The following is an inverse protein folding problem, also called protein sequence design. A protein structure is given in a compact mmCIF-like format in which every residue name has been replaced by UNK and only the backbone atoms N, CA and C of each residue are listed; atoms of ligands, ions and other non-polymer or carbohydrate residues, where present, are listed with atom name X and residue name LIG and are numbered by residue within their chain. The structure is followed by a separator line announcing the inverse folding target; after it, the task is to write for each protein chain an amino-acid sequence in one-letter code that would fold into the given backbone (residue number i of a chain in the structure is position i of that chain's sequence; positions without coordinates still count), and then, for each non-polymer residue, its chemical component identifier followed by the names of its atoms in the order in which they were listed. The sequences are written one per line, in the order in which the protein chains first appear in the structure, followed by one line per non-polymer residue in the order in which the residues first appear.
data_IF_873486351175
#
_entry.id   IF_873486351175
#
_cell.length_a   1.000
_cell.length_b   1.000
_cell.length_c   1.000
_cell.angle_alpha   90.00
_cell.angle_beta   90.00
_cell.angle_gamma   90.00
#
_symmetry.space_group_name_H-M   'P 1'
#
loop_
_entity.id
_entity.type
_entity.pdbx_description
1 polymer ?
#
# COMPACT_ATOMS: atom_id res chain seq x y z
N UNK A 1 -68.53 -23.19 -16.88
CA UNK A 1 -67.28 -22.59 -16.97
C UNK A 1 -66.90 -21.97 -15.61
N UNK A 2 -65.74 -22.67 -15.07
CA UNK A 2 -64.98 -21.83 -14.02
C UNK A 2 -64.31 -20.75 -14.16
N UNK A 3 -64.27 -19.78 -13.25
CA UNK A 3 -62.93 -18.52 -13.48
C UNK A 3 -62.39 -19.12 -11.71
N UNK A 4 -60.93 -18.93 -11.99
CA UNK A 4 -60.19 -19.34 -11.02
C UNK A 4 -59.35 -18.04 -10.90
N UNK A 5 -59.03 -18.12 -9.56
CA UNK A 5 -58.20 -16.41 -9.04
C UNK A 5 -56.62 -16.85 -9.32
N UNK A 6 -55.59 -16.04 -9.55
CA UNK A 6 -54.24 -16.57 -9.51
C UNK A 6 -53.82 -15.32 -8.58
N UNK A 7 -53.94 -14.89 -7.54
CA UNK A 7 -52.94 -14.03 -6.88
C UNK A 7 -51.85 -14.38 -6.52
N UNK A 8 -50.89 -13.47 -7.16
CA UNK A 8 -49.55 -14.34 -7.52
C UNK A 8 -48.50 -13.30 -5.74
N UNK A 9 -48.21 -14.00 -5.13
CA UNK A 9 -47.88 -13.92 -3.65
C UNK A 9 -46.06 -13.45 -4.29
N UNK A 10 -45.49 -11.97 -3.96
CA UNK A 10 -44.22 -11.84 -4.66
C UNK A 10 -43.13 -12.15 -3.10
N UNK A 11 -42.32 -13.21 -3.00
CA UNK A 11 -41.72 -13.58 -1.96
C UNK A 11 -40.38 -12.68 -2.40
N UNK A 12 -40.40 -11.76 -1.18
CA UNK A 12 -39.17 -10.83 -0.83
C UNK A 12 -38.46 -10.88 -0.40
N UNK A 13 -37.23 -11.64 -0.91
CA UNK A 13 -35.85 -12.15 -0.77
C UNK A 13 -35.17 -11.38 0.22
N UNK A 14 -34.91 -11.10 1.17
CA UNK A 14 -34.23 -10.35 2.17
C UNK A 14 -32.48 -10.66 1.97
N UNK A 15 -31.60 -10.91 1.46
CA UNK A 15 -30.34 -11.43 1.47
C UNK A 15 -29.95 -10.40 2.58
N UNK A 16 -29.52 -11.10 3.91
CA UNK A 16 -29.04 -10.90 4.67
C UNK A 16 -27.55 -10.67 4.79
N UNK A 17 -26.74 -9.71 3.98
CA UNK A 17 -25.33 -9.75 3.80
C UNK A 17 -24.92 -10.36 5.18
N UNK A 18 -24.10 -11.82 5.33
CA UNK A 18 -23.40 -11.73 7.00
C UNK A 18 -22.13 -11.07 6.60
N UNK A 19 -21.84 -9.95 7.17
CA UNK A 19 -20.20 -9.85 7.31
C UNK A 19 -19.67 -10.69 7.70
N UNK A 20 -18.89 -11.32 7.25
CA UNK A 20 -17.50 -11.96 7.52
C UNK A 20 -16.24 -10.98 8.72
N UNK A 21 -16.78 -11.00 9.72
CA UNK A 21 -15.79 -10.04 10.50
C UNK A 21 -14.73 -11.11 10.40
N UNK A 22 -13.55 -10.95 9.84
CA UNK A 22 -12.10 -11.48 9.88
C UNK A 22 -11.83 -10.93 11.40
N UNK A 23 -11.87 -12.04 12.17
CA UNK A 23 -11.12 -12.21 13.07
C UNK A 23 -10.09 -11.09 13.79
N UNK A 24 -9.89 -9.91 14.77
CA UNK A 24 -9.17 -8.70 14.60
C UNK A 24 -7.93 -9.68 14.94
N UNK A 25 -6.80 -9.82 14.00
CA UNK A 25 -5.64 -10.45 13.89
C UNK A 25 -4.59 -9.26 14.80
N UNK A 26 -4.26 -9.32 16.22
CA UNK A 26 -3.36 -8.78 16.59
C UNK A 26 -2.56 -7.98 16.13
N UNK A 27 -1.60 -6.73 16.46
CA UNK A 27 -1.10 -6.54 15.70
C UNK A 27 0.32 -7.07 15.81
N UNK A 28 1.59 -7.02 14.89
CA UNK A 28 2.45 -8.52 15.47
C UNK A 28 3.77 -7.86 14.24
N UNK A 29 5.14 -7.89 14.51
CA UNK A 29 6.13 -8.26 13.77
C UNK A 29 7.15 -9.31 13.84
N UNK A 30 7.57 -9.82 12.79
CA UNK A 30 8.94 -10.76 12.95
C UNK A 30 9.65 -10.69 11.31
N UNK A 31 10.99 -11.10 11.74
CA UNK A 31 12.19 -11.29 10.58
C UNK A 31 11.31 -12.36 9.50
N UNK A 32 11.87 -12.42 8.45
CA UNK A 32 11.03 -13.22 7.35
C UNK A 32 12.29 -14.51 7.45
N UNK A 33 13.65 -14.52 8.14
CA UNK A 33 14.86 -15.47 7.95
C UNK A 33 15.49 -15.41 6.66
N UNK A 34 15.93 -16.23 6.26
CA UNK A 34 17.16 -16.61 5.35
C UNK A 34 16.77 -17.50 4.37
N UNK A 35 17.27 -17.83 2.90
CA UNK A 35 17.21 -18.40 2.53
C UNK A 35 18.49 -19.77 2.83
N UNK A 36 17.83 -21.40 2.69
CA UNK A 36 19.29 -22.03 3.32
C UNK A 36 20.15 -22.34 2.68
N UNK A 37 21.33 -22.30 3.34
CA UNK A 37 22.78 -22.54 3.10
C UNK A 37 23.48 -21.53 2.39
N UNK A 38 22.75 -20.20 2.30
CA UNK A 38 23.36 -19.05 1.73
C UNK A 38 24.30 -18.75 3.07
N UNK A 39 24.67 -17.39 3.20
CA UNK A 39 25.28 -16.46 3.93
C UNK A 39 24.01 -15.87 4.47
N UNK A 40 23.26 -15.38 6.25
CA UNK A 40 22.35 -15.14 6.29
C UNK A 40 22.15 -13.53 6.34
N UNK A 41 21.29 -13.41 4.85
CA UNK A 41 20.79 -11.81 4.68
C UNK A 41 19.47 -12.16 3.56
N UNK A 42 18.50 -11.85 3.83
CA UNK A 42 17.61 -10.99 3.40
C UNK A 42 16.94 -9.91 2.91
N UNK A 43 15.87 -9.76 1.94
CA UNK A 43 15.32 -8.28 1.93
C UNK A 43 13.86 -8.88 1.52
N UNK A 44 12.78 -8.14 1.83
CA UNK A 44 11.24 -7.90 1.15
C UNK A 44 11.85 -6.98 0.65
N UNK A 45 11.13 -7.06 -0.25
CA UNK A 45 10.65 -5.78 -1.40
C UNK A 45 9.44 -5.64 -2.14
N UNK A 46 8.74 -6.32 -2.03
CA UNK A 46 6.98 -6.39 -1.93
C UNK A 46 6.49 -6.88 -1.14
N UNK A 47 4.63 -6.67 -1.16
CA UNK A 47 4.26 -7.58 -0.83
C UNK A 47 2.84 -7.26 -1.39
N UNK A 48 1.95 -8.65 -1.83
CA UNK A 48 1.24 -9.21 -2.88
C UNK A 48 -0.47 -8.12 -1.73
N UNK A 49 -1.27 -7.79 -2.61
CA UNK A 49 -2.65 -6.82 -2.03
C UNK A 49 -3.08 -7.12 -0.82
N UNK A 50 -3.13 -8.55 -0.79
CA UNK A 50 -3.86 -9.17 0.40
C UNK A 50 -3.01 -9.52 1.60
N UNK A 51 -1.49 -8.83 1.51
CA UNK A 51 -0.59 -8.94 2.78
C UNK A 51 -0.09 -10.73 3.07
N UNK A 52 -0.38 -11.90 2.22
CA UNK A 52 -0.27 -12.76 2.80
C UNK A 52 1.27 -13.13 1.77
N UNK A 53 1.37 -12.77 1.00
CA UNK A 53 3.26 -13.69 0.22
C UNK A 53 3.71 -12.18 0.09
N UNK A 54 4.81 -12.54 0.60
CA UNK A 54 6.12 -11.57 0.44
C UNK A 54 6.95 -11.98 -0.38
N UNK A 55 7.97 -10.93 -0.73
CA UNK A 55 8.44 -11.25 -1.89
C UNK A 55 10.01 -10.43 -2.06
N UNK A 56 11.38 -10.66 -2.52
CA UNK A 56 12.27 -10.17 -2.45
C UNK A 56 13.21 -10.83 -3.40
N UNK A 57 14.74 -10.82 -1.72
CA UNK A 57 15.69 -11.66 -2.69
C UNK A 57 16.52 -12.38 -1.31
N UNK A 58 17.25 -13.32 -1.26
CA UNK A 58 18.15 -13.47 -0.35
C UNK A 58 19.67 -14.37 -1.04
N UNK A 59 20.53 -14.57 0.17
CA UNK A 59 21.77 -15.22 -0.42
C UNK A 59 21.35 -17.02 -0.19
N UNK A 60 21.85 -17.72 -0.84
CA UNK A 60 21.24 -19.12 -1.00
C UNK A 60 22.32 -19.59 -1.26
N UNK A 61 22.96 -21.31 -1.11
CA UNK A 61 23.62 -22.48 -1.28
C UNK A 61 24.00 -21.72 -2.87
N UNK A 62 23.15 -21.82 -3.81
CA UNK A 62 23.44 -21.46 -5.54
C UNK A 62 23.42 -20.61 -6.27
N UNK A 63 23.30 -19.17 -5.33
CA UNK A 63 23.84 -17.91 -5.64
C UNK A 63 23.48 -16.69 -5.00
N UNK A 64 24.52 -15.79 -4.68
CA UNK A 64 25.03 -14.69 -4.36
C UNK A 64 23.43 -14.03 -4.34
N UNK A 65 22.55 -13.78 -4.95
CA UNK A 65 21.33 -13.47 -4.76
C UNK A 65 19.94 -14.21 -5.82
N UNK A 66 19.63 -14.85 -4.74
CA UNK A 66 17.75 -15.70 -5.50
C UNK A 66 17.01 -15.08 -5.07
N UNK A 67 15.74 -14.85 -5.93
CA UNK A 67 14.67 -14.39 -5.54
C UNK A 67 13.60 -15.38 -4.18
N UNK A 68 13.11 -14.63 -3.58
CA UNK A 68 12.32 -15.56 -2.81
C UNK A 68 10.59 -15.34 -3.01
N UNK A 69 9.73 -16.21 -2.35
CA UNK A 69 8.75 -16.47 -2.28
C UNK A 69 8.00 -16.70 -0.66
N UNK A 70 7.92 -16.16 0.44
CA UNK A 70 7.72 -15.92 1.57
C UNK A 70 6.03 -15.72 2.02
N UNK A 71 6.06 -17.03 2.73
CA UNK A 71 4.57 -17.29 3.25
C UNK A 71 4.71 -17.77 5.02
N UNK A 72 3.19 -17.17 5.64
CA UNK A 72 3.58 -17.64 7.39
C UNK A 72 3.33 -19.15 6.81
N UNK A 73 2.71 -20.01 6.24
CA UNK A 73 2.71 -21.71 6.49
C UNK A 73 3.68 -22.07 5.57
N UNK A 74 4.53 -21.20 4.74
CA UNK A 74 5.92 -22.39 3.63
C UNK A 74 6.96 -21.84 4.43
N UNK A 75 7.24 -21.01 5.17
CA UNK A 75 8.90 -20.15 5.53
C UNK A 75 9.41 -18.99 4.13
N UNK A 76 10.50 -18.84 4.05
CA UNK A 76 10.63 -18.44 2.60
C UNK A 76 11.34 -19.22 1.79
N UNK A 77 10.97 -19.53 0.94
CA UNK A 77 11.38 -20.60 -0.67
C UNK A 77 11.85 -19.63 -2.00
N UNK A 78 13.04 -20.38 -2.20
CA UNK A 78 13.72 -19.50 -3.22
C UNK A 78 13.52 -20.12 -4.65
N UNK A 79 13.03 -19.08 -5.74
CA UNK A 79 12.50 -19.13 -6.73
C UNK A 79 13.74 -19.83 -7.99
N UNK A 80 14.61 -20.25 -7.55
CA UNK A 80 15.57 -20.51 -8.78
C UNK A 80 16.04 -19.28 -9.73
N UNK A 81 16.24 -19.73 -10.96
CA UNK A 81 17.01 -18.93 -11.72
C UNK A 81 16.44 -18.97 -13.02
N UNK A 82 16.86 -18.68 -14.11
CA UNK A 82 16.52 -18.46 -15.72
C UNK A 82 17.00 -19.74 -16.35
N UNK A 83 16.41 -20.45 -16.79
CA UNK A 83 17.99 -22.01 -17.47
C UNK A 83 19.03 -21.13 -18.62
N UNK A 84 20.22 -21.65 -18.16
CA UNK A 84 21.29 -21.26 -19.60
C UNK A 84 22.19 -19.79 -18.55
N UNK A 85 21.62 -19.09 -18.01
CA UNK A 85 22.31 -17.89 -17.88
C UNK A 85 23.55 -18.55 -16.06
N UNK A 86 23.80 -17.18 -15.42
CA UNK A 86 24.78 -17.65 -14.34
C UNK A 86 23.46 -17.05 -13.25
N UNK A 87 23.64 -18.13 -12.22
CA UNK A 87 22.99 -17.85 -10.89
C UNK A 87 22.41 -16.25 -10.63
N UNK A 88 21.64 -15.93 -10.16
CA UNK A 88 21.09 -14.44 -10.01
C UNK A 88 19.70 -14.26 -10.52
N UNK A 89 18.73 -13.82 -9.29
CA UNK A 89 17.46 -13.69 -9.68
C UNK A 89 17.30 -12.53 -8.38
N UNK A 90 16.14 -11.48 -8.86
CA UNK A 90 15.38 -10.78 -8.05
C UNK A 90 14.36 -10.75 -7.95
N UNK A 91 13.70 -10.59 -7.09
CA UNK A 91 11.73 -10.60 -7.39
C UNK A 91 11.57 -8.76 -6.89
N UNK A 92 10.88 -7.67 -7.84
CA UNK A 92 10.34 -6.88 -7.36
C UNK A 92 8.90 -5.95 -7.46
N UNK A 93 7.96 -7.44 -7.93
CA UNK A 93 6.44 -7.41 -7.67
C UNK A 93 5.50 -8.16 -7.71
N UNK A 94 4.17 -8.72 -7.23
CA UNK A 94 3.42 -9.54 -7.16
C UNK A 94 2.11 -9.07 -7.52
N UNK A 95 1.22 -9.91 -7.96
CA UNK A 95 -0.01 -10.07 -7.67
C UNK A 95 -0.71 -10.07 -6.92
N UNK A 96 -2.34 -9.57 -6.62
CA UNK A 96 -2.84 -9.72 -5.46
C UNK A 96 -2.60 -10.36 -4.69
N UNK A 97 -2.86 -11.94 -5.20
CA UNK A 97 -2.86 -13.27 -4.19
C UNK A 97 -1.27 -13.37 -4.25
N UNK A 98 -0.25 -12.91 -4.56
CA UNK A 98 0.78 -13.66 -5.10
C UNK A 98 1.27 -14.98 -5.77
N UNK A 99 0.20 -15.11 -5.99
CA UNK A 99 0.66 -15.99 -7.18
C UNK A 99 1.19 -16.13 -8.57
N UNK A 100 1.55 -14.81 -8.83
CA UNK A 100 2.42 -14.36 -9.89
C UNK A 100 3.55 -13.12 -9.36
N UNK A 101 4.52 -13.42 -9.56
CA UNK A 101 5.96 -13.30 -9.55
C UNK A 101 6.61 -12.31 -10.03
N UNK A 102 7.00 -11.20 -10.55
CA UNK A 102 7.74 -10.73 -11.34
C UNK A 102 8.93 -10.05 -11.21
N UNK A 103 10.17 -10.15 -12.00
CA UNK A 103 11.29 -9.56 -11.65
C UNK A 103 12.72 -9.48 -12.74
N UNK A 104 13.82 -9.96 -12.44
CA UNK A 104 14.82 -9.96 -13.50
C UNK A 104 15.99 -11.47 -12.91
N UNK A 105 16.29 -11.89 -13.96
CA UNK A 105 17.31 -13.16 -13.82
C UNK A 105 18.47 -12.89 -15.15
N UNK A 106 19.28 -13.85 -14.44
CA UNK A 106 20.29 -13.87 -16.39
C UNK A 106 19.48 -15.32 -16.76
N UNK A 107 19.39 -15.24 -18.16
CA UNK A 107 19.29 -16.40 -18.98
C UNK A 107 20.42 -16.23 -19.89
N UNK A 108 20.29 -17.48 -20.70
CA UNK A 108 21.33 -17.60 -21.78
C UNK A 108 21.33 -16.27 -23.02
N UNK A 109 20.51 -15.60 -22.92
CA UNK A 109 20.99 -14.24 -23.50
C UNK A 109 21.24 -12.72 -23.02
N UNK A 110 21.25 -12.72 -21.69
CA UNK A 110 21.92 -11.34 -20.80
C UNK A 110 20.68 -11.51 -19.53
N UNK A 111 20.68 -10.56 -19.19
CA UNK A 111 19.69 -9.72 -18.08
C UNK A 111 18.27 -10.23 -18.34
N UNK A 112 17.58 -10.30 -17.96
CA UNK A 112 16.41 -11.08 -18.45
C UNK A 112 14.88 -10.61 -17.25
N UNK A 113 13.91 -10.03 -17.78
CA UNK A 113 13.01 -10.05 -17.33
C UNK A 113 11.67 -11.13 -17.32
N UNK A 114 11.78 -11.71 -15.64
CA UNK A 114 11.30 -13.48 -15.69
C UNK A 114 9.67 -12.99 -15.12
N UNK A 115 8.88 -13.71 -15.55
CA UNK A 115 7.17 -14.00 -14.49
C UNK A 115 7.32 -15.38 -14.18
N UNK A 116 7.06 -15.75 -13.00
CA UNK A 116 7.21 -16.90 -12.31
C UNK A 116 5.55 -17.35 -11.61
N UNK A 117 5.22 -18.29 -12.26
CA UNK A 117 4.27 -18.72 -11.38
C UNK A 117 4.49 -20.35 -10.47
N UNK A 118 3.77 -20.68 -9.55
CA UNK A 118 4.35 -22.05 -8.93
C UNK A 118 3.62 -23.32 -9.33
N UNK A 119 2.93 -23.43 -10.95
CA UNK A 119 2.91 -24.32 -11.44
C UNK A 119 3.66 -24.07 -12.58
N UNK A 120 4.61 -23.23 -13.30
CA UNK A 120 5.04 -22.83 -14.62
C UNK A 120 6.28 -22.94 -14.17
N UNK A 121 6.92 -22.45 -13.15
CA UNK A 121 8.63 -22.29 -12.42
C UNK A 121 8.49 -20.32 -12.82
N UNK A 122 10.04 -20.67 -13.46
CA UNK A 122 10.63 -19.23 -13.60
C UNK A 122 10.70 -19.53 -15.11
N UNK A 123 9.96 -17.80 -15.88
CA UNK A 123 9.49 -17.65 -17.41
C UNK A 123 10.32 -16.41 -17.85
N UNK A 124 10.98 -16.53 -18.63
CA UNK A 124 11.61 -15.60 -19.08
C UNK A 124 10.20 -14.51 -20.32
N UNK A 125 10.91 -13.08 -20.12
CA UNK A 125 9.52 -12.61 -20.79
C UNK A 125 10.52 -11.68 -22.23
N UNK A 126 11.64 -12.27 -22.54
CA UNK A 126 12.41 -11.45 -23.28
C UNK A 126 12.53 -9.65 -23.15
N UNK A 127 13.29 -9.35 -24.37
CA UNK A 127 13.83 -7.68 -24.26
C UNK A 127 12.88 -7.17 -25.51
N UNK A 128 12.99 -5.77 -25.26
CA UNK A 128 12.53 -4.72 -26.67
C UNK A 128 13.80 -5.11 -27.96
N UNK A 129 13.14 -4.80 -28.86
CA UNK A 129 14.15 -5.27 -30.29
C UNK A 129 14.68 -4.23 -30.02
N UNK A 130 15.86 -4.50 -30.55
CA UNK A 130 17.10 -3.69 -30.92
C UNK A 130 18.43 -2.74 -30.03
N UNK A 131 18.06 -3.02 -28.90
CA UNK A 131 19.14 -2.98 -27.88
C UNK A 131 19.82 -4.06 -27.58
N UNK A 132 21.04 -3.97 -26.32
CA UNK A 132 21.64 -4.72 -26.47
C UNK A 132 21.17 -5.47 -25.04
N UNK A 133 20.76 -7.17 -25.41
CA UNK A 133 19.85 -7.50 -24.48
C UNK A 133 19.90 -7.30 -22.96
N UNK A 134 19.04 -6.48 -22.26
CA UNK A 134 18.84 -6.44 -20.68
C UNK A 134 17.13 -5.88 -20.34
N UNK A 135 16.50 -6.68 -20.21
CA UNK A 135 15.30 -6.58 -19.36
C UNK A 135 14.78 -6.48 -18.16
N UNK A 136 14.21 -5.95 -17.24
CA UNK A 136 13.42 -5.91 -15.69
C UNK A 136 12.37 -5.53 -16.14
N UNK A 137 11.30 -6.61 -14.66
CA UNK A 137 9.90 -6.73 -14.78
C UNK A 137 10.16 -5.58 -13.59
N UNK A 138 9.25 -4.70 -12.81
CA UNK A 138 9.25 -4.17 -11.93
C UNK A 138 8.26 -4.34 -11.53
N UNK A 139 6.63 -4.21 -11.74
CA UNK A 139 5.77 -3.63 -11.73
C UNK A 139 4.74 -4.79 -11.84
N UNK A 140 3.31 -5.11 -11.68
CA UNK A 140 2.39 -6.32 -12.04
C UNK A 140 1.19 -6.15 -12.07
N UNK A 141 0.36 -6.09 -12.52
CA UNK A 141 -1.21 -6.14 -11.95
C UNK A 141 -1.49 -6.72 -11.03
N UNK A 142 -2.85 -6.71 -10.37
CA UNK A 142 -3.67 -7.12 -9.38
C UNK A 142 -3.91 -9.08 -10.00
N UNK A 143 -4.39 -8.72 -11.49
CA UNK A 143 -4.58 -10.28 -11.91
C UNK A 143 -3.11 -11.21 -12.48
N UNK A 144 -2.55 -10.30 -12.12
CA UNK A 144 -1.22 -10.82 -13.06
C UNK A 144 -1.01 -11.16 -14.45
N UNK A 145 -1.43 -10.56 -15.00
CA UNK A 145 -1.99 -10.86 -16.44
C UNK A 145 -0.97 -9.33 -17.33
N UNK A 146 -0.77 -8.04 -16.62
CA UNK A 146 -0.39 -7.36 -17.24
C UNK A 146 1.21 -6.79 -16.25
N UNK A 147 2.33 -6.90 -17.26
CA UNK A 147 3.65 -6.78 -16.10
C UNK A 147 4.48 -5.31 -17.11
N UNK A 148 5.28 -4.69 -15.75
CA UNK A 148 5.84 -3.17 -16.78
C UNK A 148 7.35 -3.22 -16.03
N UNK A 149 8.13 -2.37 -16.84
CA UNK A 149 9.85 -2.47 -15.98
C UNK A 149 10.37 -1.65 -17.57
N UNK A 150 11.37 -2.14 -17.40
CA UNK A 150 12.30 -1.13 -18.56
C UNK A 150 13.19 -2.40 -19.75
N UNK A 151 13.52 -2.17 -20.64
CA UNK A 151 14.21 -2.90 -22.13
C UNK A 151 15.15 -1.70 -22.47
N UNK A 152 16.16 -2.32 -23.19
CA UNK A 152 16.92 -1.33 -23.90
C UNK A 152 16.48 -1.54 -25.36
N UNK A 153 17.24 -0.07 -25.62
CA UNK A 153 17.05 0.24 -27.22
C UNK A 153 17.68 0.84 -27.94
N UNK A 154 17.71 0.89 -29.30
CA UNK A 154 19.25 1.12 -29.54
C UNK A 154 19.69 2.83 -29.46
N UNK A 155 18.73 3.70 -28.67
CA UNK A 155 18.80 5.22 -28.37
C UNK A 155 19.13 5.31 -26.49
N UNK A 156 18.84 4.00 -25.79
CA UNK A 156 18.86 3.94 -24.76
C UNK A 156 17.93 3.05 -23.84
N UNK A 157 16.87 3.70 -23.14
CA UNK A 157 16.04 2.67 -22.29
C UNK A 157 14.77 3.16 -22.49
N UNK A 158 14.04 2.48 -22.49
CA UNK A 158 12.83 2.33 -22.64
C UNK A 158 11.71 1.53 -21.37
N UNK A 159 10.55 2.62 -20.83
CA UNK A 159 9.75 1.63 -20.07
C UNK A 159 8.67 0.82 -20.98
N UNK A 160 8.47 -0.45 -20.57
CA UNK A 160 7.76 -1.18 -21.06
C UNK A 160 6.60 -1.89 -20.76
N UNK A 161 5.18 -2.48 -21.16
CA UNK A 161 4.57 -3.08 -21.02
C UNK A 161 4.25 -4.33 -21.60
N UNK A 162 4.67 -5.51 -20.87
CA UNK A 162 3.91 -6.92 -21.46
C UNK A 162 2.85 -7.31 -21.54
N UNK A 163 2.50 -8.54 -22.11
CA UNK A 163 1.18 -9.19 -21.96
C UNK A 163 1.25 -10.94 -22.50
N UNK A 164 1.28 -11.65 -21.88
CA UNK A 164 0.77 -13.20 -22.57
C UNK A 164 0.64 -13.38 -24.20
N UNK A 165 -0.22 -12.49 -24.71
CA UNK A 165 -0.77 -12.26 -26.09
C UNK A 165 -0.13 -10.86 -26.64
N UNK A 166 0.52 -10.21 -26.60
CA UNK A 166 1.89 -8.92 -27.03
C UNK A 166 3.18 -9.30 -27.09
N UNK A 167 3.99 -10.60 -25.76
CA UNK A 167 4.89 -10.06 -25.81
C UNK A 167 5.29 -8.74 -24.83
N UNK A 168 6.53 -7.75 -25.26
CA UNK A 168 7.07 -6.74 -24.82
C UNK A 168 6.87 -5.85 -25.35
N UNK A 169 6.07 -5.13 -25.11
CA UNK A 169 5.78 -3.74 -26.12
C UNK A 169 6.53 -2.19 -25.37
N UNK A 170 7.20 -1.22 -25.85
CA UNK A 170 7.63 0.07 -25.79
C UNK A 170 6.63 1.61 -25.36
N UNK A 171 6.39 1.78 -24.38
CA UNK A 171 5.64 2.86 -23.82
C UNK A 171 5.81 4.32 -24.64
N UNK A 172 7.47 3.90 -24.80
CA UNK A 172 7.87 5.64 -25.34
C UNK A 172 8.55 6.08 -24.20
N UNK A 173 8.29 7.59 -24.50
CA UNK A 173 9.37 8.37 -23.07
C UNK A 173 8.75 9.70 -22.92
N UNK A 174 8.87 10.40 -22.80
CA UNK A 174 8.23 12.04 -22.37
C UNK A 174 9.08 12.95 -23.46
N UNK A 175 7.96 14.06 -23.98
CA UNK A 175 8.82 14.35 -25.17
C UNK A 175 10.10 15.60 -24.68
N UNK A 176 10.99 15.28 -25.48
CA UNK A 176 12.34 16.54 -25.59
C UNK A 176 13.43 15.81 -24.70
N UNK A 177 13.61 15.11 -24.15
CA UNK A 177 14.39 14.34 -23.24
C UNK A 177 15.53 13.32 -24.31
N UNK A 178 16.06 13.04 -24.05
CA UNK A 178 17.13 11.89 -24.52
C UNK A 178 16.66 10.53 -24.29
N UNK A 179 16.19 9.11 -24.71
CA UNK A 179 15.02 7.92 -24.46
C UNK A 179 16.28 7.22 -23.47
N UNK A 180 15.13 7.51 -22.30
CA UNK A 180 15.48 7.13 -20.71
C UNK A 180 14.13 7.19 -19.89
N UNK A 181 13.26 5.93 -19.77
CA UNK A 181 12.36 5.90 -19.36
C UNK A 181 12.22 4.57 -18.89
N UNK A 182 11.60 4.55 -17.56
CA UNK A 182 11.08 3.31 -16.68
C UNK A 182 10.07 3.14 -16.06
N UNK A 183 8.95 1.81 -16.19
CA UNK A 183 7.84 2.01 -15.32
C UNK A 183 8.32 1.27 -14.05
N UNK A 184 7.85 1.69 -13.07
CA UNK A 184 8.22 1.00 -11.68
C UNK A 184 6.85 0.45 -11.17
N UNK A 185 6.07 1.34 -11.04
CA UNK A 185 4.31 0.97 -10.56
C UNK A 185 3.23 0.95 -11.43
N UNK A 186 2.37 0.10 -11.09
CA UNK A 186 1.14 -0.26 -12.16
C UNK A 186 0.11 -0.33 -11.39
N UNK A 187 -1.26 -0.05 -11.41
CA UNK A 187 -2.87 0.06 -10.48
C UNK A 187 -2.90 -1.40 -10.85
N UNK A 188 -3.82 -1.99 -9.70
CA UNK A 188 -4.64 -3.32 -9.94
C UNK A 188 -5.41 -3.37 -11.55
N UNK A 189 -5.88 -2.93 -11.71
CA UNK A 189 -6.20 -3.13 -12.67
C UNK A 189 -5.42 -3.15 -14.27
N UNK A 190 -4.63 -2.71 -14.33
CA UNK A 190 -3.89 -2.50 -14.89
C UNK A 190 -3.77 -1.26 -15.85
N UNK A 191 -4.74 -0.60 -15.71
CA UNK A 191 -5.25 0.69 -16.62
C UNK A 191 -3.98 1.89 -16.79
N UNK A 192 -3.58 2.17 -15.63
CA UNK A 192 -2.25 2.97 -15.09
C UNK A 192 -1.05 2.66 -14.93
N UNK A 193 0.13 2.90 -15.04
CA UNK A 193 1.70 3.05 -14.91
C UNK A 193 2.00 4.08 -14.81
N UNK A 194 3.38 3.95 -13.70
CA UNK A 194 4.00 5.15 -13.15
C UNK A 194 5.17 4.79 -13.07
N UNK A 195 6.37 6.08 -13.10
CA UNK A 195 7.37 5.68 -13.42
C UNK A 195 8.30 7.08 -13.51
N UNK A 196 9.40 7.02 -14.15
CA UNK A 196 9.93 8.08 -14.61
C UNK A 196 10.38 8.17 -16.31
N UNK A 197 10.19 9.26 -17.01
CA UNK A 197 11.17 9.86 -17.95
C UNK A 197 11.66 10.61 -18.43
N UNK A 198 12.22 11.15 -19.45
CA UNK A 198 13.54 12.38 -19.81
C UNK A 198 12.70 13.31 -20.42
N UNK A 199 12.03 14.54 -20.10
CA UNK A 199 11.23 15.55 -20.57
C UNK A 199 12.91 16.45 -20.95
N UNK A 200 11.70 17.41 -21.56
CA UNK A 200 12.45 18.66 -22.24
C UNK A 200 13.26 19.45 -20.90
N UNK A 201 12.68 19.66 -19.98
CA UNK A 201 13.39 20.22 -18.56
C UNK A 201 14.06 19.06 -17.56
N UNK A 202 14.07 17.82 -17.86
CA UNK A 202 15.00 16.84 -17.03
C UNK A 202 14.16 15.95 -16.84
N UNK A 203 14.51 14.93 -15.98
CA UNK A 203 14.29 13.24 -14.98
C UNK A 203 12.53 14.04 -14.54
N UNK A 204 11.57 13.47 -15.31
CA UNK A 204 9.97 13.57 -14.71
C UNK A 204 9.23 12.05 -14.43
N UNK A 205 8.53 12.46 -13.35
CA UNK A 205 7.46 11.24 -12.96
C UNK A 205 6.69 11.43 -13.78
N UNK A 206 6.71 10.14 -14.64
CA UNK A 206 4.99 9.75 -15.49
C UNK A 206 3.85 9.40 -15.05
N UNK A 207 2.92 9.33 -15.58
CA UNK A 207 1.62 8.67 -15.46
C UNK A 207 1.11 8.47 -16.81
N UNK A 208 1.54 6.75 -17.05
CA UNK A 208 0.64 6.57 -18.65
C UNK A 208 -0.27 6.20 -18.31
N UNK A 209 -1.35 5.82 -19.45
CA UNK A 209 -2.62 5.26 -19.54
C UNK A 209 -3.03 5.12 -21.17
N UNK A 210 -3.70 3.88 -21.74
CA UNK A 210 -3.62 3.49 -22.75
C UNK A 210 -4.68 4.79 -23.57
N UNK A 211 -5.41 5.22 -23.24
CA UNK A 211 -5.90 6.60 -23.98
C UNK A 211 -5.25 7.99 -23.77
N UNK A 212 -4.28 8.13 -22.91
CA UNK A 212 -3.93 9.44 -22.95
C UNK A 212 -2.34 9.34 -23.30
N UNK A 213 -1.77 8.27 -23.62
CA UNK A 213 -0.12 8.01 -23.77
C UNK A 213 0.87 8.51 -22.39
N UNK A 214 2.06 8.86 -22.20
CA UNK A 214 2.58 9.04 -21.45
C UNK A 214 2.63 10.55 -20.71
N UNK A 215 2.23 11.13 -19.31
CA UNK A 215 1.87 12.26 -19.31
C UNK A 215 2.80 12.85 -17.97
N UNK A 216 3.80 13.48 -17.92
CA UNK A 216 4.71 14.07 -16.69
C UNK A 216 3.75 14.52 -15.90
N UNK A 217 4.04 15.27 -14.57
CA UNK A 217 3.51 15.18 -13.28
C UNK A 217 4.37 16.19 -12.77
N UNK A 218 5.38 17.10 -13.37
CA UNK A 218 6.25 17.95 -12.78
C UNK A 218 6.91 17.27 -11.65
N UNK A 219 7.25 18.77 -11.02
CA UNK A 219 8.85 18.31 -10.03
C UNK A 219 8.03 18.94 -8.99
N UNK A 220 9.11 19.11 -7.57
CA UNK A 220 9.10 19.22 -6.45
C UNK A 220 9.07 21.03 -6.82
N UNK A 221 8.80 22.06 -6.01
CA UNK A 221 9.41 23.34 -6.40
C UNK A 221 10.69 24.21 -5.58
N UNK A 222 11.86 24.27 -6.17
CA UNK A 222 12.80 24.85 -5.83
C UNK A 222 14.28 23.99 -5.63
N UNK A 223 14.39 22.97 -6.10
CA UNK A 223 15.26 22.19 -6.54
C UNK A 223 15.80 21.79 -7.98
N UNK A 224 16.15 21.26 -8.32
CA UNK A 224 16.23 20.92 -9.80
C UNK A 224 15.05 20.34 -10.31
N UNK A 225 14.97 20.41 -11.65
CA UNK A 225 13.92 19.54 -12.01
C UNK A 225 14.02 18.68 -12.14
N UNK A 226 13.63 17.40 -11.53
CA UNK A 226 13.73 16.37 -11.36
C UNK A 226 12.71 15.81 -10.47
N UNK A 227 11.90 14.15 -10.84
CA UNK A 227 11.07 13.76 -9.76
C UNK A 227 10.97 12.47 -10.50
N UNK A 228 10.42 11.35 -9.68
CA UNK A 228 10.29 9.85 -9.94
C UNK A 228 9.03 9.26 -9.32
N UNK A 229 8.13 9.03 -9.73
CA UNK A 229 7.31 7.81 -9.26
C UNK A 229 7.37 6.36 -8.81
N UNK A 230 7.74 5.58 -7.98
CA UNK A 230 7.62 4.59 -7.55
C UNK A 230 6.76 3.63 -7.16
N UNK A 231 5.60 4.24 -6.90
CA UNK A 231 3.99 3.55 -6.66
C UNK A 231 3.29 4.31 -7.30
N UNK A 232 1.82 3.48 -7.31
CA UNK A 232 0.87 3.82 -7.38
C UNK A 232 -0.62 2.93 -6.90
N UNK A 233 -1.35 3.86 -6.42
CA UNK A 233 -2.27 3.29 -5.75
C UNK A 233 -3.35 2.32 -6.44
N UNK A 234 -4.45 1.50 -5.78
CA UNK A 234 -4.97 0.12 -6.21
C UNK A 234 -5.70 0.93 -7.86
N UNK A 235 -6.19 1.66 -7.44
CA UNK A 235 -7.25 2.54 -8.56
C UNK A 235 -6.75 3.44 -9.33
N UNK A 236 -4.98 3.80 -9.15
CA UNK A 236 -4.81 4.92 -10.28
C UNK A 236 -4.88 6.12 -10.13
N UNK A 237 -5.71 6.65 -9.05
CA UNK A 237 -5.37 7.90 -8.59
C UNK A 237 -4.64 8.60 -7.51
N UNK A 238 -3.81 8.12 -7.21
CA UNK A 238 -2.80 8.22 -6.33
C UNK A 238 -1.74 8.23 -6.87
N UNK A 239 -0.22 8.68 -7.08
CA UNK A 239 1.05 8.22 -7.48
C UNK A 239 1.99 8.99 -6.20
N UNK A 240 3.05 8.07 -5.93
CA UNK A 240 3.95 8.37 -4.57
C UNK A 240 5.19 8.25 -5.20
N UNK A 241 6.23 8.78 -4.66
CA UNK A 241 7.74 8.69 -5.03
C UNK A 241 8.19 9.64 -4.46
N UNK A 242 9.44 10.13 -5.10
CA UNK A 242 10.49 11.01 -4.19
C UNK A 242 10.75 12.53 -5.54
N UNK A 243 10.92 13.96 -4.81
CA UNK A 243 11.52 14.47 -6.13
C UNK A 243 12.27 15.33 -5.62
N UNK A 244 12.97 16.20 -6.04
CA UNK A 244 14.77 17.35 -5.56
C UNK A 244 14.15 19.00 -4.87
N UNK A 245 14.22 19.18 -4.25
CA UNK A 245 14.04 20.41 -3.80
C UNK A 245 15.27 21.36 -3.01
N UNK A 246 15.48 22.46 -2.50
CA UNK A 246 16.67 23.13 -1.92
C UNK A 246 17.23 22.85 -1.22
N UNK A 247 17.01 21.55 -0.07
CA UNK A 247 17.23 21.05 1.00
C UNK A 247 17.87 19.38 0.72
N UNK A 248 17.55 19.18 -0.20
CA UNK A 248 17.53 17.51 -0.79
C UNK A 248 16.59 16.73 -1.27
N UNK A 249 16.24 15.52 -1.16
CA UNK A 249 15.30 14.90 -1.82
C UNK A 249 14.05 15.22 -0.94
N UNK A 250 12.35 15.15 -1.34
CA UNK A 250 11.47 14.66 -0.65
C UNK A 250 11.06 13.80 -1.21
N UNK A 251 10.20 12.86 -0.29
CA UNK A 251 8.85 11.56 -0.89
C UNK A 251 7.72 12.99 -0.79
N UNK A 252 6.93 12.64 -2.13
CA UNK A 252 5.97 13.35 -2.43
C UNK A 252 4.90 12.44 -2.31
N UNK A 253 3.73 12.62 -2.32
CA UNK A 253 2.21 12.18 -3.02
C UNK A 253 1.53 13.10 -4.00
N UNK A 254 1.35 12.25 -5.06
CA UNK A 254 0.64 13.26 -6.05
C UNK A 254 -1.08 13.00 -6.23
N UNK A 255 -1.49 14.12 -6.81
CA UNK A 255 -3.44 13.66 -7.30
C UNK A 255 -3.46 14.72 -8.18
N UNK A 256 -4.43 14.07 -8.66
CA UNK A 256 -4.83 14.94 -10.36
C UNK A 256 -5.68 16.21 -9.70
N UNK A 257 -6.16 16.22 -8.63
CA UNK A 257 -6.76 17.84 -8.10
C UNK A 257 -5.70 18.42 -7.65
N UNK A 258 -5.03 17.88 -6.76
CA UNK A 258 -3.68 18.42 -5.80
C UNK A 258 -2.70 18.71 -6.44
N UNK A 259 -2.35 18.17 -7.57
CA UNK A 259 -0.86 18.38 -8.00
C UNK A 259 0.33 17.35 -7.00
N UNK A 260 1.40 17.80 -6.92
CA UNK A 260 2.50 16.77 -5.97
C UNK A 260 2.58 17.61 -4.88
N UNK A 261 2.42 17.50 -3.80
CA UNK A 261 2.75 17.51 -2.76
C UNK A 261 4.24 16.80 -1.67
N UNK A 262 4.55 17.43 -1.05
CA UNK A 262 5.50 16.58 -0.68
C UNK A 262 5.13 16.75 0.99
N UNK A 263 5.86 15.69 1.31
CA UNK A 263 5.35 14.70 2.77
C UNK A 263 6.09 14.92 3.84
N UNK A 264 7.47 16.07 3.50
CA UNK A 264 8.22 16.12 4.94
C UNK A 264 9.70 14.79 4.68
N UNK A 265 10.33 14.83 5.65
CA UNK A 265 11.33 13.84 6.19
C UNK A 265 11.61 13.93 7.56
N UNK A 266 11.78 13.11 7.85
CA UNK A 266 12.15 12.64 9.20
C UNK A 266 13.00 13.31 10.04
N UNK A 267 12.88 13.66 11.55
CA UNK A 267 13.65 14.82 11.99
C UNK A 267 14.80 14.15 12.52
N UNK A 268 15.94 15.14 12.45
CA UNK A 268 17.21 15.41 13.03
C UNK A 268 18.43 14.50 12.18
N UNK A 269 17.68 14.32 10.96
CA UNK A 269 19.32 13.89 9.88
C UNK A 269 19.10 15.02 8.65
N UNK A 270 19.94 14.53 7.72
CA UNK A 270 20.25 15.25 6.59
C UNK A 270 18.73 15.20 5.87
N UNK A 271 17.92 16.15 5.38
CA UNK A 271 16.52 15.82 4.91
C UNK A 271 16.58 15.29 3.25
N UNK A 272 16.27 14.36 3.35
CA UNK A 272 16.37 13.40 2.33
C UNK A 272 15.03 11.94 2.26
N UNK A 273 14.07 12.05 1.98
CA UNK A 273 12.93 11.18 2.08
C UNK A 273 12.15 10.64 0.65
N UNK A 274 12.22 9.60 0.57
CA UNK A 274 11.75 8.30 -0.62
C UNK A 274 10.48 7.78 -0.16
N UNK A 275 9.46 7.98 -0.86
CA UNK A 275 8.21 6.80 -0.67
C UNK A 275 8.54 5.99 -2.11
N UNK A 276 8.29 4.62 -1.35
CA UNK A 276 8.35 3.11 -1.45
C UNK A 276 7.22 2.77 -2.44
N UNK A 277 5.99 2.80 -1.60
CA UNK A 277 4.97 2.03 -1.62
C UNK A 277 3.72 3.36 -0.91
N UNK A 278 2.66 2.32 -1.26
CA UNK A 278 1.22 3.12 -0.97
C UNK A 278 -0.05 1.82 -1.07
N UNK A 279 -0.90 2.46 -0.40
CA UNK A 279 -2.43 1.50 0.25
C UNK A 279 -3.05 1.42 -0.94
N UNK A 280 -3.78 0.86 -1.27
CA UNK A 280 -4.99 0.24 -2.51
C UNK A 280 -5.85 1.74 -2.53
N UNK A 281 -6.23 2.52 -1.46
CA UNK A 281 -6.56 4.07 -1.07
C UNK A 281 -6.31 4.34 -1.59
N UNK A 282 -4.66 4.81 -1.28
CA UNK A 282 -4.05 5.58 -1.20
C UNK A 282 -3.52 6.84 -0.24
N UNK A 283 -4.34 6.18 1.22
CA UNK A 283 -4.47 6.99 2.38
C UNK A 283 -3.08 6.57 3.23
N UNK A 284 -2.73 5.69 3.34
CA UNK A 284 -0.96 5.32 3.86
C UNK A 284 -0.04 4.97 2.73
N UNK A 285 1.12 5.97 2.89
CA UNK A 285 2.13 5.54 2.57
C UNK A 285 3.54 5.25 3.57
N UNK A 286 4.56 4.40 2.44
CA UNK A 286 5.54 3.76 3.09
C UNK A 286 6.83 3.97 2.41
N UNK A 287 7.68 4.48 3.16
CA UNK A 287 8.95 4.35 2.31
C UNK A 287 10.56 4.77 3.54
N UNK A 288 11.14 5.28 2.78
CA UNK A 288 12.70 6.16 4.18
C UNK A 288 12.85 7.35 4.20
N UNK A 289 12.93 7.90 5.51
CA UNK A 289 13.52 8.84 5.64
C UNK A 289 14.81 9.03 6.41
N UNK A 290 15.16 10.62 6.62
CA UNK A 290 16.73 10.39 7.39
C UNK A 290 16.76 11.21 8.54
N UNK A 291 17.03 10.30 10.03
CA UNK A 291 17.28 10.86 11.12
C UNK A 291 18.36 11.00 11.87
N UNK A 292 18.61 11.32 12.68
CA UNK A 292 19.78 11.60 13.62
C UNK A 292 20.44 9.57 13.71
N UNK A 293 19.71 8.90 13.45
CA UNK A 293 20.10 7.35 13.34
C UNK A 293 20.58 7.02 11.94
N UNK A 294 20.52 7.95 11.54
CA UNK A 294 20.66 7.47 9.51
C UNK A 294 19.23 7.18 8.89
N UNK A 295 19.24 5.94 7.63
CA UNK A 295 18.34 5.91 7.07
C UNK A 295 17.52 4.80 7.92
N UNK A 296 16.13 5.45 7.91
CA UNK A 296 14.72 4.54 8.84
C UNK A 296 13.31 4.96 7.82
N UNK A 297 12.92 3.66 8.20
CA UNK A 297 11.75 3.15 7.49
C UNK A 297 10.41 4.33 8.16
N UNK A 298 9.71 4.84 7.10
CA UNK A 298 8.58 5.52 7.25
C UNK A 298 7.56 4.75 6.98
N UNK A 299 6.16 5.34 8.06
CA UNK A 299 4.99 5.95 7.87
C UNK A 299 4.47 7.07 7.97
N UNK A 300 3.58 7.18 6.79
CA UNK A 300 3.06 8.23 6.41
C UNK A 300 0.93 8.43 6.49
N UNK A 301 0.99 9.12 6.95
CA UNK A 301 -0.97 9.19 6.93
C UNK A 301 -1.55 10.88 6.91
N UNK A 302 -2.34 11.27 6.11
CA UNK A 302 -2.60 12.37 6.20
C UNK A 302 -3.00 13.33 7.02
N UNK A 303 -3.33 12.37 8.49
CA UNK A 303 -3.98 12.56 9.49
C UNK A 303 -2.29 12.76 10.54
N UNK A 304 -1.77 11.93 10.74
CA UNK A 304 -0.39 11.76 11.30
C UNK A 304 0.94 12.62 10.57
N UNK A 305 0.90 12.40 9.42
CA UNK A 305 2.48 13.30 9.17
C UNK A 305 3.46 11.96 8.70
N UNK A 306 4.29 11.99 8.22
CA UNK A 306 5.85 11.34 8.39
C UNK A 306 6.12 10.99 9.76
N UNK A 307 5.95 9.75 10.51
CA UNK A 307 6.56 9.33 11.19
C UNK A 307 7.74 7.95 11.45
N UNK A 308 8.05 7.33 11.84
CA UNK A 308 9.33 6.84 11.84
C UNK A 308 8.41 5.69 12.58
N UNK A 309 8.98 4.15 11.43
CA UNK A 309 8.15 3.05 11.38
C UNK A 309 8.16 2.04 12.63
N UNK A 310 9.18 2.38 13.18
CA UNK A 310 9.36 1.66 14.53
C UNK A 310 8.86 2.14 15.94
N UNK A 311 9.07 3.43 15.81
CA UNK A 311 8.00 4.70 16.36
C UNK A 311 6.89 4.18 16.53
N UNK A 312 5.95 4.12 15.38
CA UNK A 312 4.66 3.43 15.10
C UNK A 312 4.56 2.35 16.01
N UNK A 313 4.97 1.34 15.87
CA UNK A 313 5.09 -0.05 15.47
C UNK A 313 5.18 -0.48 17.62
N UNK A 314 6.02 0.38 18.14
CA UNK A 314 6.19 0.25 19.34
C UNK A 314 5.38 0.80 20.21
N UNK A 315 4.91 2.34 19.89
CA UNK A 315 4.08 2.91 20.68
C UNK A 315 2.91 2.53 20.30
N UNK A 316 2.07 2.88 19.20
CA UNK A 316 0.49 3.00 18.74
C UNK A 316 0.76 1.16 19.28
N UNK A 317 1.39 0.51 18.75
CA UNK A 317 0.65 -1.10 18.63
C UNK A 317 1.41 -1.73 20.01
N UNK A 318 2.13 -1.31 20.78
CA UNK A 318 2.79 -2.09 21.86
C UNK A 318 3.85 -3.16 21.47
N UNK A 319 4.46 -3.18 20.36
CA UNK A 319 5.38 -4.43 19.76
C UNK A 319 6.93 -4.23 20.72
N UNK A 320 7.46 -5.15 20.39
CA UNK A 320 8.63 -5.08 21.00
C UNK A 320 9.54 -5.61 20.13
N UNK A 321 10.21 -4.16 19.01
CA UNK A 321 11.70 -4.41 18.80
C UNK A 321 13.01 -4.55 18.89
N UNK A 322 13.12 -4.94 20.10
CA UNK A 322 14.38 -4.76 20.62
C UNK A 322 15.67 -5.66 20.15
N UNK A 323 16.42 -4.18 19.56
CA UNK A 323 17.87 -4.84 18.80
C UNK A 323 17.50 -5.02 16.96
N UNK A 324 16.00 -4.21 17.20
CA UNK A 324 16.34 -4.27 15.97
C UNK A 324 16.15 -2.71 15.21
N UNK A 325 17.29 -2.37 13.87
CA UNK A 325 16.96 -1.02 13.22
C UNK A 325 16.29 -1.32 11.84
N UNK A 326 14.74 -0.57 11.83
CA UNK A 326 14.06 -0.78 10.55
C UNK A 326 14.67 0.24 9.09
N UNK A 327 15.38 0.11 8.47
CA UNK A 327 15.83 0.55 7.56
C UNK A 327 14.97 1.33 6.57
N UNK A 328 14.54 0.06 5.38
CA UNK A 328 13.24 0.75 4.50
C UNK A 328 12.08 -0.30 4.87
N UNK A 329 11.04 0.59 4.59
CA UNK A 329 9.75 -0.03 3.98
C UNK A 329 9.72 0.22 2.59
N UNK A 330 9.95 -1.15 2.25
CA UNK A 330 9.78 -0.99 0.74
C UNK A 330 7.95 -1.51 0.03
N UNK A 331 7.25 -2.47 0.65
CA UNK A 331 5.95 -2.44 -0.06
C UNK A 331 4.71 -2.23 1.11
N UNK A 332 3.73 -2.13 0.77
CA UNK A 332 2.42 -1.98 1.61
C UNK A 332 1.35 -3.17 0.77
N UNK A 333 0.33 -3.87 1.50
CA UNK A 333 -0.96 -4.25 1.17
C UNK A 333 -1.92 -3.43 0.94
N UNK A 334 -2.70 -3.62 0.28
CA UNK A 334 -3.74 -2.63 -0.71
C UNK A 334 -4.93 -2.06 0.85
N UNK A 335 -5.03 -2.69 1.93
CA UNK A 335 -6.25 -2.28 3.35
C UNK A 335 -5.01 -1.31 4.00
N UNK A 336 -3.42 -1.50 3.15
CA UNK A 336 -3.14 -0.43 5.07
C UNK A 336 -2.31 -1.32 6.19
N UNK A 337 -2.30 -2.26 6.37
CA UNK A 337 -1.92 -2.98 7.10
C UNK A 337 -0.79 -4.27 7.32
N UNK A 338 -0.51 -4.33 5.76
CA UNK A 338 0.27 -5.07 6.17
C UNK A 338 2.09 -4.42 5.42
N UNK A 339 2.78 -4.13 6.44
CA UNK A 339 4.03 -3.55 5.68
C UNK A 339 4.69 -4.25 5.62
N UNK A 340 5.95 -4.17 4.40
CA UNK A 340 7.34 -5.10 4.50
C UNK A 340 8.88 -4.64 3.91
N UNK A 341 9.54 -4.88 4.49
CA UNK A 341 10.66 -4.26 4.35
C UNK A 341 11.97 -4.60 4.48
N UNK A 342 13.16 -3.69 4.76
CA UNK A 342 14.66 -4.64 5.75
C UNK A 342 15.00 -3.94 6.45
N UNK A 343 16.01 -4.53 7.20
CA UNK A 343 16.44 -3.56 8.61
C UNK A 343 17.81 -4.57 8.96
N UNK A 344 18.39 -3.91 10.46
CA UNK A 344 19.33 -4.54 10.61
C UNK A 344 18.57 -5.18 12.10
N UNK A 345 19.07 -6.76 12.48
CA UNK A 345 17.92 -7.53 13.01
C UNK A 345 18.67 -7.68 14.54
N UNK A 346 18.52 -8.25 15.80
CA UNK A 346 19.31 -8.31 16.71
C UNK A 346 20.85 -9.01 16.70
N UNK A 347 20.64 -9.70 15.81
CA UNK A 347 22.25 -10.51 15.65
C UNK A 347 23.06 -9.05 14.97
N UNK A 348 22.78 -8.25 14.24
CA UNK A 348 23.48 -7.95 13.25
C UNK A 348 23.78 -8.03 12.01
N UNK A 349 22.81 -8.68 11.52
CA UNK A 349 22.72 -8.98 10.21
C UNK A 349 21.36 -8.45 9.50
N UNK A 350 21.56 -8.08 8.07
CA UNK A 350 20.50 -7.55 7.26
C UNK A 350 19.52 -8.29 7.01
N UNK A 351 18.15 -8.33 7.16
CA UNK A 351 17.24 -9.36 7.11
C UNK A 351 15.68 -8.71 6.74
N UNK A 352 15.14 -9.41 5.86
CA UNK A 352 13.66 -8.67 5.70
C UNK A 352 12.85 -9.02 6.25
N UNK A 353 11.56 -7.98 6.97
CA UNK A 353 10.92 -7.70 8.19
C UNK A 353 9.48 -7.64 7.25
N UNK A 354 8.48 -8.30 8.16
CA UNK A 354 6.85 -8.35 7.52
C UNK A 354 6.19 -7.71 9.44
N UNK A 355 5.76 -6.59 9.14
CA UNK A 355 5.08 -5.93 10.35
C UNK A 355 3.50 -6.41 9.53
N UNK A 356 2.79 -6.47 10.71
CA UNK A 356 1.20 -6.71 10.38
C UNK A 356 0.50 -5.64 11.76
N UNK A 357 -0.70 -4.22 11.58
CA UNK A 357 -1.15 -3.54 11.84
C UNK A 357 -2.80 -4.54 12.41
N UNK A 358 -3.20 -4.43 13.36
CA UNK A 358 -4.93 -4.91 13.55
C UNK A 358 -5.40 -3.30 13.00
N UNK A 359 -6.51 -3.50 12.60
CA UNK A 359 -7.12 -2.08 12.37
C UNK A 359 -7.82 -1.74 13.56
N UNK A 360 -7.32 -0.11 13.58
CA UNK A 360 -7.38 0.81 15.13
C UNK A 360 -8.95 0.36 15.33
N UNK A 361 -9.05 -0.64 16.72
CA UNK A 361 -10.39 -0.70 17.58
C UNK A 361 -11.36 0.36 17.64
N UNK A 362 -11.97 0.67 16.52
CA UNK A 362 -13.05 1.35 16.74
C UNK A 362 -13.42 1.39 18.31
N UNK A 363 -13.47 2.40 18.74
CA UNK A 363 -13.87 2.48 20.67
C UNK A 363 -15.60 3.04 20.23
N UNK A 364 -16.11 2.01 19.78
CA UNK A 364 -17.42 2.10 19.49
C UNK A 364 -18.41 2.59 20.92
N UNK A 365 -18.08 3.65 21.08
CA UNK A 365 -18.85 4.32 22.15
C UNK A 365 -20.66 4.35 21.98
N UNK A 366 -21.25 3.23 22.50
CA UNK A 366 -22.31 2.82 22.22
C UNK A 366 -23.35 4.42 22.49
N UNK A 367 -23.92 4.99 21.27
CA UNK A 367 -24.39 6.11 21.08
C UNK A 367 -25.59 6.41 22.10
N UNK A 368 -25.86 7.30 22.78
CA UNK A 368 -26.15 7.24 24.55
C UNK A 368 -27.99 6.92 24.24
N UNK A 369 -28.68 7.26 23.00
CA UNK A 369 -30.00 6.49 22.81
C UNK A 369 -30.31 5.45 22.62
N UNK A 370 -29.53 4.42 23.15
CA UNK A 370 -29.32 3.12 23.21
C UNK A 370 -29.70 2.71 24.64
N UNK A 371 -29.83 3.82 25.65
CA UNK A 371 -29.62 3.41 27.40
C UNK A 371 -31.46 3.36 27.66
N UNK A 372 -32.21 3.73 26.64
CA UNK A 372 -33.38 4.12 27.52
C UNK A 372 -34.51 3.26 27.14
N UNK A 373 -34.23 2.35 26.33
CA UNK A 373 -34.58 1.06 26.54
C UNK A 373 -34.93 0.10 27.59
N UNK A 374 -34.51 0.00 28.33
CA UNK A 374 -34.11 -0.85 29.55
C UNK A 374 -34.86 -0.62 30.83
N UNK A 375 -35.35 0.47 30.83
CA UNK A 375 -36.19 1.59 32.31
C UNK A 375 -37.42 1.46 32.46
N UNK A 376 -37.95 0.52 31.57
CA UNK A 376 -39.81 0.48 31.93
C UNK A 376 -40.57 -0.59 32.14
N UNK A 377 -40.04 -1.55 32.80
CA UNK A 377 -40.94 -2.77 32.47
C UNK A 377 -41.15 -3.07 34.32
N UNK A 378 -41.64 -2.44 35.08
CA UNK A 378 -42.02 -2.72 36.64
C UNK A 378 -42.68 -1.27 37.14
N UNK A 379 -43.94 -0.74 37.39
CA UNK A 379 -44.50 -0.30 38.49
C UNK A 379 -46.26 -0.51 37.92
N UNK A 380 -46.76 -1.08 38.91
CA UNK A 380 -48.62 -1.91 38.37
C UNK A 380 -49.50 -1.01 38.84
N UNK A 381 -50.28 -1.02 37.84
CA UNK A 381 -51.84 -0.70 37.49
C UNK A 381 -52.95 -0.82 38.60
N UNK A 382 -52.85 -0.15 39.81
CA UNK A 382 -53.75 -0.44 40.82
C UNK A 382 -54.39 1.02 41.45
N UNK A 383 -55.90 1.47 40.39
CA UNK A 383 -56.37 2.56 40.93
C UNK A 383 -58.15 1.88 41.26
N UNK A 384 -58.22 1.91 42.87
CA UNK A 384 -59.45 1.72 43.63
C UNK A 384 -60.20 2.92 43.69
N UNK A 385 -61.60 2.99 43.40
CA UNK A 385 -62.12 4.62 43.30
C UNK A 385 -62.27 5.10 44.71
N UNK A 386 -62.41 6.08 45.40
CA UNK A 386 -62.66 6.74 46.40
C UNK A 386 -63.16 7.78 45.87
N UNK A 387 -64.93 8.18 46.24
CA UNK A 387 -65.35 9.91 45.86
C UNK A 387 -65.01 10.46 47.48
N UNK A 388 -64.52 11.83 47.26
CA UNK A 388 -65.26 12.76 48.44
C UNK A 388 -65.35 14.14 48.09
N UNK A 389 -65.89 14.82 48.23
CA UNK A 389 -67.02 15.83 47.67
C UNK A 389 -67.27 17.19 48.19
N UNK A 390 -66.51 18.59 48.03
CA UNK A 390 -66.63 20.07 48.26
C UNK A 390 -65.94 20.37 49.37
N UNK A 391 -65.51 21.42 49.11
CA UNK A 391 -65.86 22.92 50.20
C UNK A 391 -65.30 23.74 49.15
N UNK A 392 -66.26 25.01 49.02
CA UNK A 392 -65.51 26.05 48.94
C UNK A 392 -65.86 27.38 50.16
N UNK A 393 -64.79 28.62 50.15
CA UNK A 393 -64.84 29.74 50.70
C UNK A 393 -63.03 29.99 51.32
N UNK A 394 -62.08 30.78 50.52
CA UNK A 394 -62.68 32.11 50.05
C UNK A 394 -62.47 33.53 51.48
N UNK A 395 -61.02 34.03 51.29
CA UNK A 395 -60.72 35.20 51.67
C UNK A 395 -59.59 36.19 51.42
N UNK A 396 -59.38 36.96 50.98
CA UNK A 396 -57.96 37.45 51.34
C UNK A 396 -58.17 38.22 52.61
N UNK A 397 -56.87 39.24 53.00
CA UNK A 397 -56.94 40.57 52.71
C UNK A 397 -55.09 40.82 52.16
N UNK A 398 -55.33 42.14 51.94
CA UNK A 398 -54.67 43.03 51.02
C UNK A 398 -52.71 43.10 52.30
N UNK A 399 -51.86 43.95 51.68
CA UNK A 399 -50.98 44.85 52.01
C UNK A 399 -49.10 44.51 51.82
N UNK A 400 -48.33 45.08 51.52
CA UNK A 400 -48.63 46.38 51.19
C UNK A 400 -47.36 46.94 49.83
N UNK A 401 -47.03 48.21 49.18
CA UNK A 401 -45.86 48.41 48.08
C UNK A 401 -45.15 49.26 48.24
N UNK A 402 -43.44 48.99 47.21
CA UNK A 402 -42.97 49.61 47.35
C UNK A 402 -41.66 48.86 46.47
N UNK A 403 -41.25 49.47 45.52
CA UNK A 403 -40.74 50.55 44.40
C UNK A 403 -40.53 52.01 45.37
N UNK A 404 -39.45 52.93 44.54
CA UNK A 404 -38.50 52.94 43.33
C UNK A 404 -37.35 52.52 44.16
N UNK A 405 -36.32 52.76 43.44
CA UNK A 405 -35.68 52.90 42.26
C UNK A 405 -34.33 52.50 41.50
N UNK A 406 -33.15 52.53 40.69
CA UNK A 406 -33.53 53.57 39.54
C UNK A 406 -32.87 52.77 38.02
#
# INVERSE_FOLDING_TARGET
MKNQNKTLFGIALVTSAIALANPAHAASFQGLGDLPGGGFSSRAYGVSSDGSVVIGYGYSASSANEAFRWTDSGGMIGLGDLPGGNSGSLAYGASSDGSVIVGSSNSASGLEAFRWTSSGGMVGLGDLSGGAFASVALGVSGDGSIVVGLGNVVTGQEAFLWTASGGIVGLGDLPGGFISSTAYGISGDGSVVVGFGTSASGYEAFRWTNSGGMVGLGDLPGGIFASFANGVSGDGSVVVGYGFIASGQEAFRWTSSGGMVGLGDLPGGNFSSFANGVSGDGSVVVGRGTSASGEEAFRWTSSGGMRNLQDVLTTDFGLNLTGWQLSEAKGISADGLTIVGYGTNPSGQNEGWIARLDSPTQVTIPEPSNILGLGLLGLGLAATKVKCVLSKKAKSPTDNSQTTDS
#
